data_IF_882040247266
#
_entry.id   IF_882040247266
#
_cell.length_a   1.000
_cell.length_b   1.000
_cell.length_c   1.000
_cell.angle_alpha   90.00
_cell.angle_beta   90.00
_cell.angle_gamma   90.00
#
_symmetry.space_group_name_H-M   'P 1'
#
loop_
_entity.id
_entity.type
_entity.pdbx_description
1 polymer ?
#
# COMPACT_ATOMS: atom_id res chain seq x y z
N UNK A 1 -6.41 10.10 -41.38
CA UNK A 1 -5.64 9.68 -39.71
C UNK A 1 -4.71 10.16 -39.50
N UNK A 2 -4.20 11.18 -38.46
CA UNK A 2 -2.69 11.40 -38.12
C UNK A 2 -2.02 9.26 -38.12
N UNK A 3 -1.03 9.62 -38.66
CA UNK A 3 0.33 8.58 -38.82
C UNK A 3 0.88 8.54 -37.07
N UNK A 4 0.80 7.78 -37.00
CA UNK A 4 1.19 7.16 -35.56
C UNK A 4 2.45 6.52 -34.98
N UNK A 5 2.79 5.74 -36.13
CA UNK A 5 3.85 5.06 -36.31
C UNK A 5 5.56 5.35 -36.21
N UNK A 6 6.42 4.44 -36.44
CA UNK A 6 7.83 5.13 -36.39
C UNK A 6 8.05 5.22 -37.91
N UNK A 7 8.47 6.26 -38.55
CA UNK A 7 8.79 6.57 -39.87
C UNK A 7 9.97 7.03 -40.05
N UNK A 8 9.67 7.91 -41.12
CA UNK A 8 11.00 8.70 -42.00
C UNK A 8 10.02 10.05 -42.00
N UNK A 9 10.69 11.25 -41.30
CA UNK A 9 10.36 12.61 -41.38
C UNK A 9 10.14 13.29 -43.51
N UNK A 10 9.24 13.52 -43.79
CA UNK A 10 8.56 14.06 -44.91
C UNK A 10 8.65 15.57 -45.35
N UNK A 11 8.94 16.36 -46.18
CA UNK A 11 8.64 17.67 -46.03
C UNK A 11 8.73 18.45 -44.61
N UNK A 12 9.82 18.50 -44.01
CA UNK A 12 10.21 18.71 -42.45
C UNK A 12 11.11 19.56 -42.75
N UNK A 13 11.49 20.42 -44.10
CA UNK A 13 12.88 21.09 -44.01
C UNK A 13 13.87 20.24 -43.38
N UNK A 14 14.42 21.16 -42.04
CA UNK A 14 16.18 20.42 -41.94
C UNK A 14 15.62 19.13 -41.62
N UNK A 15 14.48 18.96 -40.82
CA UNK A 15 14.32 17.48 -40.23
C UNK A 15 13.72 16.31 -41.47
N UNK A 16 13.87 16.30 -42.62
CA UNK A 16 13.34 15.86 -43.69
C UNK A 16 14.41 14.67 -43.79
N UNK A 17 14.16 13.23 -43.88
CA UNK A 17 14.93 12.64 -44.18
C UNK A 17 15.10 11.54 -43.04
N UNK A 18 14.91 12.30 -41.48
CA UNK A 18 15.47 11.51 -40.22
C UNK A 18 14.14 10.45 -39.86
N UNK A 19 14.81 9.92 -39.29
CA UNK A 19 14.20 8.58 -38.32
C UNK A 19 13.15 9.27 -37.38
N UNK A 20 12.39 9.24 -37.15
CA UNK A 20 11.32 9.58 -36.14
C UNK A 20 12.09 10.20 -34.88
N UNK A 21 12.65 9.33 -34.21
CA UNK A 21 13.48 9.07 -32.62
C UNK A 21 14.62 10.44 -33.05
N UNK A 22 15.14 10.50 -34.28
CA UNK A 22 16.40 11.82 -34.51
C UNK A 22 15.48 12.96 -34.58
N UNK A 23 14.52 12.46 -35.56
CA UNK A 23 14.05 14.21 -35.81
C UNK A 23 13.55 14.45 -34.06
N UNK A 24 12.76 13.67 -33.41
CA UNK A 24 12.18 14.41 -32.33
C UNK A 24 13.00 15.05 -31.49
N UNK A 25 14.08 14.33 -31.42
CA UNK A 25 15.25 15.06 -31.09
C UNK A 25 16.02 16.54 -31.20
N UNK A 26 15.83 16.37 -32.44
CA UNK A 26 16.51 17.38 -33.61
C UNK A 26 15.78 18.67 -33.10
N UNK A 27 13.86 18.45 -33.00
CA UNK A 27 13.21 19.50 -32.96
C UNK A 27 13.09 19.90 -31.58
N UNK A 28 13.27 18.80 -30.67
CA UNK A 28 13.64 19.48 -29.11
C UNK A 28 14.66 20.23 -28.79
N UNK A 29 15.70 20.00 -29.82
CA UNK A 29 17.04 21.29 -29.09
C UNK A 29 16.76 22.26 -30.19
N UNK A 30 16.44 22.72 -31.00
CA UNK A 30 16.03 23.80 -31.96
C UNK A 30 15.25 24.68 -31.15
N UNK A 31 13.89 23.42 -30.43
CA UNK A 31 13.08 24.53 -29.90
C UNK A 31 13.56 24.89 -28.55
N UNK A 32 14.47 24.50 -27.82
CA UNK A 32 15.14 24.83 -26.90
C UNK A 32 15.70 26.05 -26.97
N UNK A 33 16.60 25.93 -27.99
CA UNK A 33 17.52 27.06 -28.52
C UNK A 33 16.77 28.40 -29.05
N UNK A 34 15.80 27.86 -29.87
CA UNK A 34 14.53 29.41 -29.68
C UNK A 34 14.10 29.83 -28.44
N UNK A 35 14.01 29.16 -27.27
CA UNK A 35 13.45 29.59 -26.27
C UNK A 35 11.77 29.40 -26.44
N UNK A 36 11.20 28.11 -27.43
CA UNK A 36 9.54 28.11 -27.43
C UNK A 36 9.41 26.84 -27.09
N UNK A 37 10.44 25.98 -26.88
CA UNK A 37 10.05 24.33 -25.92
C UNK A 37 11.11 23.66 -25.54
N UNK A 38 10.99 22.18 -24.78
CA UNK A 38 11.74 21.65 -24.66
C UNK A 38 11.18 20.08 -23.65
N UNK A 39 12.14 19.93 -23.31
CA UNK A 39 11.94 18.55 -23.05
C UNK A 39 10.99 18.26 -21.70
N UNK A 40 9.90 17.77 -21.79
CA UNK A 40 8.92 17.33 -19.99
C UNK A 40 8.75 15.74 -20.12
N UNK A 41 8.85 15.29 -18.85
CA UNK A 41 9.04 14.38 -18.37
C UNK A 41 7.42 14.51 -17.91
N UNK A 42 6.60 13.75 -18.49
CA UNK A 42 4.97 13.84 -17.43
C UNK A 42 5.29 11.78 -17.40
N UNK A 43 4.83 12.09 -15.87
CA UNK A 43 4.61 10.90 -14.90
C UNK A 43 3.32 10.40 -15.17
N UNK A 44 3.02 9.33 -15.78
CA UNK A 44 1.99 8.57 -15.84
C UNK A 44 0.77 8.48 -14.28
N UNK A 45 2.08 7.89 -13.26
CA UNK A 45 1.29 7.72 -12.33
C UNK A 45 1.00 9.07 -11.33
N UNK A 46 -0.64 9.03 -11.02
CA UNK A 46 -1.18 10.29 -10.13
C UNK A 46 -0.18 10.19 -8.58
N UNK A 47 -0.52 11.39 -8.65
CA UNK A 47 -0.03 12.07 -6.77
C UNK A 47 -0.62 11.40 -5.92
N UNK A 48 -0.57 10.30 -5.05
CA UNK A 48 -1.37 10.07 -4.12
C UNK A 48 -1.74 11.07 -2.61
N UNK A 49 -3.26 10.39 -2.54
CA UNK A 49 -3.58 11.91 -1.55
C UNK A 49 -3.47 10.52 -0.25
N UNK A 50 -2.47 11.19 0.78
CA UNK A 50 -2.33 10.19 1.68
C UNK A 50 -3.41 10.70 2.89
N UNK A 51 -4.14 11.85 2.83
CA UNK A 51 -4.48 11.89 3.76
C UNK A 51 -6.13 11.39 3.97
N UNK A 52 -6.99 10.93 5.20
CA UNK A 52 -7.98 9.77 5.15
C UNK A 52 -8.77 10.82 6.74
N UNK A 53 -10.19 11.13 6.21
CA UNK A 53 -11.26 11.99 6.90
C UNK A 53 -11.74 10.62 8.17
N UNK A 54 -10.75 10.01 8.72
CA UNK A 54 -11.27 8.92 9.65
C UNK A 54 -10.67 9.37 10.98
N UNK A 55 -11.21 8.58 12.29
CA UNK A 55 -10.51 8.73 13.33
C UNK A 55 -9.64 7.39 13.63
N UNK A 56 -9.52 6.46 12.90
CA UNK A 56 -8.47 5.62 12.84
C UNK A 56 -7.51 5.56 12.02
N UNK A 57 -6.20 5.70 12.45
CA UNK A 57 -5.25 5.94 11.77
C UNK A 57 -3.84 6.67 12.33
N UNK A 58 -2.71 6.84 11.85
CA UNK A 58 -1.65 7.75 12.25
C UNK A 58 -2.05 8.95 12.27
N UNK A 59 -2.32 9.99 12.79
CA UNK A 59 -2.52 11.52 12.58
C UNK A 59 -1.48 12.04 12.00
N UNK A 60 -1.87 12.92 11.00
CA UNK A 60 -0.89 13.35 10.25
C UNK A 60 0.01 14.63 11.02
N UNK A 61 1.00 14.53 11.21
CA UNK A 61 2.07 15.53 12.29
C UNK A 61 2.22 17.01 11.68
N UNK A 62 1.22 17.59 11.06
CA UNK A 62 1.55 19.12 11.01
C UNK A 62 0.34 19.99 11.40
N UNK A 63 0.49 21.37 11.43
CA UNK A 63 -0.01 22.18 12.03
C UNK A 63 -0.10 23.25 11.53
N UNK A 64 -1.45 23.87 11.31
CA UNK A 64 -1.48 25.16 10.17
C UNK A 64 -1.47 26.16 10.87
N UNK A 65 -0.70 27.32 11.15
CA UNK A 65 -0.43 28.29 11.58
C UNK A 65 -0.62 29.38 10.17
N UNK A 66 -1.72 30.17 10.90
CA UNK A 66 -1.97 31.69 10.39
C UNK A 66 -0.65 32.60 9.55
N UNK A 67 0.30 32.26 10.66
CA UNK A 67 1.32 33.32 10.40
C UNK A 67 2.33 32.34 9.30
N UNK A 68 2.77 31.49 9.87
CA UNK A 68 3.97 30.39 9.32
C UNK A 68 3.38 29.37 8.17
N UNK A 69 2.08 29.18 7.90
CA UNK A 69 1.77 28.09 7.15
C UNK A 69 2.02 26.97 7.84
N UNK A 70 1.83 26.24 7.08
CA UNK A 70 2.06 24.53 7.64
C UNK A 70 3.38 24.24 7.75
N UNK A 71 3.09 23.68 9.18
CA UNK A 71 4.78 23.49 9.88
C UNK A 71 4.39 22.21 10.62
N UNK A 72 5.48 21.53 10.84
CA UNK A 72 5.65 20.32 11.38
C UNK A 72 5.29 20.09 13.03
N UNK A 73 5.12 18.93 13.50
CA UNK A 73 5.24 18.85 14.85
C UNK A 73 6.26 18.48 14.92
N UNK A 74 6.96 18.78 16.30
CA UNK A 74 8.10 18.79 16.81
C UNK A 74 9.02 17.62 17.35
N UNK A 75 9.68 16.87 16.39
CA UNK A 75 9.91 15.52 17.06
C UNK A 75 9.86 15.18 18.52
N UNK A 76 10.16 15.79 19.53
CA UNK A 76 9.64 16.10 20.75
C UNK A 76 8.83 15.76 21.64
N UNK A 77 7.57 15.97 20.75
CA UNK A 77 6.15 16.32 20.89
C UNK A 77 5.01 15.10 20.38
N UNK A 78 6.31 14.36 19.65
CA UNK A 78 5.85 12.88 18.71
C UNK A 78 5.48 11.63 19.58
N UNK A 79 4.69 10.40 19.63
CA UNK A 79 3.80 10.68 18.15
C UNK A 79 2.34 11.71 18.69
N UNK A 80 1.54 12.56 17.72
CA UNK A 80 0.65 12.55 18.05
C UNK A 80 -0.59 11.78 18.37
N UNK A 81 -0.99 11.71 20.01
CA UNK A 81 -1.80 10.38 20.12
C UNK A 81 -3.38 11.09 19.79
N UNK A 82 -4.15 10.07 19.53
CA UNK A 82 -5.46 10.20 19.05
C UNK A 82 -6.18 10.47 20.48
N UNK A 83 -7.36 11.80 20.56
CA UNK A 83 -8.07 12.02 21.69
C UNK A 83 -9.32 10.52 21.78
N UNK A 84 -9.60 10.13 22.95
CA UNK A 84 -10.51 8.96 23.30
C UNK A 84 -12.00 9.28 23.54
N UNK A 85 -12.24 11.00 23.49
CA UNK A 85 -13.79 11.25 23.79
C UNK A 85 -13.79 12.46 22.18
N UNK A 86 -13.95 11.24 21.14
CA UNK A 86 -14.49 11.72 20.50
C UNK A 86 -15.85 11.66 19.85
N UNK A 87 -16.80 12.50 19.29
CA UNK A 87 -17.82 12.40 18.84
C UNK A 87 -17.96 12.09 17.15
N UNK A 88 -18.69 11.39 16.95
CA UNK A 88 -18.72 10.90 15.58
C UNK A 88 -19.98 11.05 14.87
N UNK A 89 -19.86 12.11 13.96
CA UNK A 89 -21.10 12.32 12.74
C UNK A 89 -21.30 11.76 11.79
N UNK A 90 -22.37 11.20 11.13
CA UNK A 90 -22.39 10.87 10.06
C UNK A 90 -22.40 11.83 8.19
N UNK A 91 -22.05 12.92 8.68
CA UNK A 91 -21.31 13.79 8.33
C UNK A 91 -20.42 13.70 7.19
N UNK A 92 -19.39 12.53 7.20
CA UNK A 92 -18.25 12.31 6.72
C UNK A 92 -16.99 13.01 6.54
N UNK A 93 -17.19 13.51 7.37
CA UNK A 93 -16.24 15.00 8.15
C UNK A 93 -15.25 14.34 8.82
N UNK A 94 -14.04 14.58 9.29
CA UNK A 94 -13.14 14.00 10.29
C UNK A 94 -13.54 14.50 11.32
N UNK A 95 -13.81 13.13 12.49
CA UNK A 95 -14.43 13.39 14.27
C UNK A 95 -13.07 14.56 14.77
N UNK A 96 -11.65 14.04 14.07
CA UNK A 96 -10.95 14.95 15.02
C UNK A 96 -11.22 16.26 14.97
N UNK A 97 -11.51 16.75 13.64
CA UNK A 97 -11.79 18.09 13.31
C UNK A 97 -12.92 18.92 14.08
N UNK A 98 -13.59 18.12 15.06
CA UNK A 98 -15.02 18.84 16.27
C UNK A 98 -13.82 18.89 17.55
N UNK A 99 -12.86 17.94 17.84
CA UNK A 99 -12.15 17.72 19.15
C UNK A 99 -11.42 18.91 19.46
N UNK A 100 -12.01 19.91 20.02
CA UNK A 100 -11.46 21.19 20.32
C UNK A 100 -9.74 21.09 20.91
N UNK A 101 -10.18 19.74 21.95
CA UNK A 101 -8.65 19.50 22.62
C UNK A 101 -7.40 18.78 21.81
N UNK A 102 -7.94 18.28 20.90
CA UNK A 102 -6.90 18.06 19.53
C UNK A 102 -6.99 18.77 19.00
N UNK A 103 -7.49 19.94 18.13
CA UNK A 103 -7.45 20.86 16.92
C UNK A 103 -6.33 21.78 17.59
N UNK A 104 -7.10 22.50 19.21
CA UNK A 104 -6.21 23.94 19.22
C UNK A 104 -5.01 23.77 20.13
N UNK A 105 -3.76 24.21 18.65
CA UNK A 105 -2.28 23.86 19.33
C UNK A 105 -1.79 25.69 19.31
N UNK A 106 -0.58 25.48 19.93
CA UNK A 106 0.23 26.94 19.62
C UNK A 106 1.31 25.83 18.61
N UNK A 107 1.59 27.21 17.87
CA UNK A 107 2.30 27.08 16.60
C UNK A 107 3.45 26.62 17.38
N UNK A 108 4.64 26.27 16.68
CA UNK A 108 5.98 25.28 17.48
C UNK A 108 6.85 26.79 16.93
N UNK A 109 6.74 27.28 15.78
CA UNK A 109 7.64 28.31 15.02
C UNK A 109 7.39 29.71 15.96
N UNK A 110 5.97 30.31 15.98
CA UNK A 110 5.87 31.83 16.14
C UNK A 110 5.20 31.45 17.66
N UNK A 111 4.79 30.28 18.52
CA UNK A 111 3.94 30.97 19.23
C UNK A 111 2.45 30.91 19.09
N UNK A 112 1.80 31.67 17.80
CA UNK A 112 0.39 31.81 17.92
C UNK A 112 -0.62 30.34 17.98
N UNK A 113 -2.15 30.78 18.07
CA UNK A 113 -2.53 29.96 17.95
C UNK A 113 -3.15 29.42 16.58
N UNK A 114 -2.87 28.11 16.60
CA UNK A 114 -2.49 27.33 15.31
C UNK A 114 -3.66 26.03 15.37
N UNK A 115 -4.40 25.25 14.25
CA UNK A 115 -4.98 23.84 14.31
C UNK A 115 -4.02 23.21 13.83
N UNK A 116 -3.94 21.76 14.23
CA UNK A 116 -3.54 20.61 13.97
C UNK A 116 -4.32 20.22 12.99
N UNK A 117 -3.77 19.21 12.32
CA UNK A 117 -4.05 18.50 10.90
C UNK A 117 -5.46 17.65 11.59
N UNK A 118 -6.68 17.42 10.75
CA UNK A 118 -7.06 16.54 11.55
C UNK A 118 -7.60 15.00 10.79
N UNK A 119 -6.82 15.17 9.80
CA UNK A 119 -6.44 13.86 9.36
C UNK A 119 -5.64 13.03 9.50
N UNK A 120 -6.14 11.52 8.98
CA UNK A 120 -4.88 10.05 9.73
C UNK A 120 -4.70 10.30 8.43
N UNK A 121 -3.02 9.48 8.23
CA UNK A 121 -3.22 8.96 7.44
C UNK A 121 -3.29 7.36 6.68
N UNK A 122 -3.18 7.20 5.31
CA UNK A 122 -3.61 6.29 4.54
C UNK A 122 -2.75 4.58 5.25
N UNK A 123 -4.18 4.11 5.30
CA UNK A 123 -3.57 2.56 5.74
C UNK A 123 -2.39 2.01 4.92
N UNK A 124 -1.84 2.05 4.06
CA UNK A 124 -1.11 1.72 2.96
C UNK A 124 0.63 2.82 3.30
N UNK A 125 0.04 4.06 3.47
CA UNK A 125 0.93 4.33 4.29
C UNK A 125 1.80 4.05 5.69
N UNK A 126 0.17 3.50 6.30
CA UNK A 126 1.07 3.04 7.53
C UNK A 126 1.92 1.54 7.69
N UNK A 127 0.42 0.68 6.65
CA UNK A 127 1.52 -0.67 6.17
C UNK A 127 2.58 -0.54 5.83
N UNK A 128 2.76 0.57 4.99
CA UNK A 128 4.08 0.41 4.01
C UNK A 128 5.38 -0.08 4.41
N UNK A 129 5.58 0.02 5.99
CA UNK A 129 7.15 -0.02 6.41
C UNK A 129 6.72 -0.90 7.16
N UNK A 130 5.64 -1.94 8.21
CA UNK A 130 5.92 -2.60 9.64
C UNK A 130 6.99 -3.47 9.48
N UNK A 131 7.49 -4.27 8.05
CA UNK A 131 8.51 -5.23 7.91
C UNK A 131 9.60 -4.60 8.68
N UNK A 132 10.28 -3.44 8.59
CA UNK A 132 11.01 -2.81 9.19
C UNK A 132 11.33 -2.90 10.68
N UNK A 133 10.18 -2.18 10.90
CA UNK A 133 9.35 -2.36 12.31
C UNK A 133 10.08 -3.64 12.88
N UNK A 134 8.97 -5.05 12.54
CA UNK A 134 9.61 -6.20 12.78
C UNK A 134 10.70 -6.60 13.54
N UNK A 135 11.48 -6.15 12.79
CA UNK A 135 13.44 -6.28 12.82
C UNK A 135 13.73 -6.04 13.94
N UNK A 136 12.63 -4.96 14.62
CA UNK A 136 13.70 -4.07 16.10
C UNK A 136 12.13 -3.61 16.58
N UNK A 137 10.89 -4.71 16.77
CA UNK A 137 9.54 -3.96 17.38
C UNK A 137 10.06 -3.49 19.04
N UNK A 138 11.20 -3.87 19.84
CA UNK A 138 10.84 -3.46 21.58
C UNK A 138 11.77 -1.95 21.20
N UNK A 139 12.45 -1.29 20.17
CA UNK A 139 12.74 -0.13 20.17
C UNK A 139 12.05 1.25 20.68
N UNK A 140 12.16 1.25 22.05
CA UNK A 140 11.41 2.67 22.34
C UNK A 140 11.79 4.10 21.99
N UNK A 141 13.09 3.88 21.39
CA UNK A 141 13.86 5.78 21.55
C UNK A 141 13.24 5.87 19.38
N UNK A 142 13.60 4.80 18.36
CA UNK A 142 13.41 5.18 16.94
C UNK A 142 12.81 3.90 16.38
N UNK A 143 12.09 4.15 15.50
CA UNK A 143 11.04 3.30 14.14
C UNK A 143 11.65 2.14 14.32
N UNK A 144 13.47 2.34 14.12
CA UNK A 144 14.24 1.12 13.97
C UNK A 144 15.55 1.12 13.76
N UNK A 145 16.28 0.52 14.53
CA UNK A 145 17.58 0.56 14.13
C UNK A 145 18.08 -0.17 13.15
N UNK A 146 19.09 0.72 12.46
CA UNK A 146 19.79 0.37 11.16
C UNK A 146 20.44 -0.81 10.96
N UNK A 147 20.84 -1.09 11.74
CA UNK A 147 22.36 -1.86 11.55
C UNK A 147 21.27 -3.67 11.97
N UNK A 148 20.37 -3.77 12.39
CA UNK A 148 19.45 -4.43 12.67
C UNK A 148 18.81 -5.05 11.61
N UNK A 149 17.65 -4.18 11.12
CA UNK A 149 17.26 -4.10 9.91
C UNK A 149 17.95 -4.67 8.70
N UNK A 150 19.13 -3.46 8.29
CA UNK A 150 19.86 -4.10 7.20
C UNK A 150 20.66 -5.76 7.57
N UNK A 151 20.77 -6.11 8.62
CA UNK A 151 21.06 -7.82 8.87
C UNK A 151 19.78 -8.81 8.64
N UNK A 152 18.49 -7.75 8.62
CA UNK A 152 17.27 -9.45 8.84
C UNK A 152 16.49 -8.94 7.52
N UNK A 153 17.04 -8.01 6.36
CA UNK A 153 16.06 -7.52 5.40
C UNK A 153 17.21 -7.52 4.01
N UNK A 154 16.70 -7.39 2.95
CA UNK A 154 15.14 -7.44 2.55
C UNK A 154 14.39 -8.53 2.67
N UNK A 155 13.13 -9.11 3.00
CA UNK A 155 12.19 -9.93 3.12
C UNK A 155 12.43 -11.30 1.82
N UNK A 156 13.08 -12.29 2.56
CA UNK A 156 13.09 -13.50 0.99
C UNK A 156 12.00 -13.60 0.19
N UNK A 157 10.47 -13.89 1.31
CA UNK A 157 9.65 -14.01 0.32
C UNK A 157 8.24 -13.65 0.58
N UNK A 158 7.66 -12.86 0.34
CA UNK A 158 6.40 -12.21 0.59
C UNK A 158 5.49 -12.79 -0.05
N UNK A 159 3.94 -12.96 0.40
CA UNK A 159 3.19 -13.62 0.00
C UNK A 159 1.57 -12.66 0.72
N UNK A 160 1.18 -12.69 -0.43
CA UNK A 160 -0.17 -11.66 -0.66
C UNK A 160 -1.13 -11.78 -2.24
N UNK A 161 -1.90 -11.04 -2.12
CA UNK A 161 -3.05 -11.41 -3.03
C UNK A 161 -2.24 -10.30 -4.46
N UNK A 162 -2.64 -10.36 -5.35
CA UNK A 162 -1.92 -10.02 -6.77
C UNK A 162 -2.65 -7.97 -6.52
N UNK A 163 -4.18 -8.10 -6.19
CA UNK A 163 -4.47 -6.55 -6.16
C UNK A 163 -3.77 -5.73 -5.51
N UNK A 164 -2.69 -6.44 -4.51
CA UNK A 164 -1.75 -5.13 -3.58
C UNK A 164 -1.07 -4.70 -4.19
N UNK A 165 -0.52 -5.23 -5.57
CA UNK A 165 0.64 -4.82 -6.73
C UNK A 165 0.31 -2.88 -6.84
N UNK A 166 -0.67 -2.70 -6.93
CA UNK A 166 -1.18 -1.36 -7.00
C UNK A 166 -1.57 -0.65 -5.98
N UNK A 167 -1.39 -1.08 -4.57
CA UNK A 167 -1.78 -0.67 -3.27
C UNK A 167 -0.51 -1.06 -2.48
N UNK A 168 -0.43 -1.72 -1.59
CA UNK A 168 0.47 -2.24 -0.55
C UNK A 168 1.56 -2.56 -0.85
N UNK A 169 1.81 -3.04 -2.09
CA UNK A 169 3.57 -3.30 -2.37
C UNK A 169 3.98 -1.84 -3.25
N UNK A 170 3.06 -1.40 -3.65
CA UNK A 170 3.64 0.47 -4.17
C UNK A 170 4.23 1.00 -3.25
N UNK A 171 3.19 0.77 -2.12
CA UNK A 171 3.83 2.07 -1.28
C UNK A 171 5.19 1.43 -0.52
N UNK A 172 5.07 -0.06 -0.07
CA UNK A 172 6.79 -0.61 0.59
C UNK A 172 7.41 -0.29 -0.30
N UNK A 173 7.44 -0.30 -1.71
CA UNK A 173 8.71 -0.04 -2.89
C UNK A 173 8.95 1.26 -2.55
N UNK A 174 7.97 2.30 -2.70
CA UNK A 174 8.00 3.46 -3.11
C UNK A 174 8.94 4.72 -1.71
N UNK A 175 8.28 3.77 0.15
CA UNK A 175 8.54 4.07 1.44
C UNK A 175 10.64 3.56 1.59
N UNK A 176 10.41 2.35 1.05
CA UNK A 176 11.86 1.40 1.26
C UNK A 176 12.99 2.25 0.39
N UNK A 177 12.59 2.78 -0.95
CA UNK A 177 13.59 3.39 -2.18
C UNK A 177 14.01 4.70 -1.00
N UNK A 178 12.59 5.51 -0.88
CA UNK A 178 12.70 6.68 0.11
C UNK A 178 13.54 7.02 1.17
N UNK A 179 13.42 5.47 2.04
CA UNK A 179 14.50 5.75 3.06
C UNK A 179 15.68 4.74 3.15
N UNK A 180 15.87 4.35 1.61
CA UNK A 180 17.33 4.25 1.30
C UNK A 180 18.32 5.58 1.01
N UNK A 181 17.23 6.63 0.50
CA UNK A 181 17.56 7.80 -0.55
C UNK A 181 18.32 8.77 0.94
N UNK A 182 17.29 8.64 1.72
CA UNK A 182 17.68 9.15 3.28
C UNK A 182 18.69 8.52 4.15
N UNK A 183 19.29 7.58 3.56
CA UNK A 183 19.87 6.63 4.47
C UNK A 183 19.80 5.98 5.70
N UNK A 184 18.34 5.89 5.50
CA UNK A 184 18.35 4.70 6.66
C UNK A 184 18.13 2.99 6.83
N UNK A 185 18.39 2.82 5.44
CA UNK A 185 18.76 1.33 5.00
C UNK A 185 19.68 0.92 4.05
N UNK A 186 20.00 0.36 3.64
CA UNK A 186 20.82 -0.27 2.74
C UNK A 186 20.53 -0.65 1.48
N UNK A 187 19.21 -1.42 1.27
CA UNK A 187 18.46 -1.80 0.40
C UNK A 187 17.76 -0.78 -0.30
N UNK A 188 17.01 -1.38 -1.53
CA UNK A 188 16.11 -0.47 -2.56
C UNK A 188 14.79 -1.62 -2.89
N UNK A 189 14.76 -2.56 -2.45
CA UNK A 189 13.20 -3.60 -2.72
C UNK A 189 13.10 -4.21 -1.55
N UNK A 190 11.77 -4.23 -1.28
CA UNK A 190 11.54 -4.50 0.54
C UNK A 190 11.73 -5.97 0.51
N UNK A 191 11.38 -6.72 -1.11
CA UNK A 191 10.85 -7.71 -0.75
C UNK A 191 11.49 -8.82 -2.12
N UNK A 192 12.42 -9.71 -1.63
CA UNK A 192 12.95 -10.58 -2.87
C UNK A 192 12.34 -11.09 -3.91
N UNK A 193 11.01 -12.11 -3.28
CA UNK A 193 10.31 -12.80 -4.01
C UNK A 193 8.84 -12.74 -3.54
N UNK A 194 8.12 -12.65 -4.23
CA UNK A 194 6.73 -12.53 -4.64
C UNK A 194 5.93 -14.13 -4.91
N UNK A 195 5.20 -14.42 -3.80
CA UNK A 195 4.10 -15.50 -4.09
C UNK A 195 2.85 -15.21 -3.93
N UNK A 196 1.98 -14.31 -5.22
CA UNK A 196 0.79 -14.26 -5.67
C UNK A 196 -0.25 -15.70 -4.91
N UNK A 197 -0.93 -15.31 -3.81
CA UNK A 197 -1.87 -16.30 -3.33
C UNK A 197 -3.09 -16.24 -4.36
N UNK A 198 -3.80 -17.54 -5.07
CA UNK A 198 -4.85 -17.79 -5.47
C UNK A 198 -6.29 -17.24 -5.03
N UNK A 199 -7.36 -17.16 -5.62
CA UNK A 199 -8.73 -16.83 -5.18
C UNK A 199 -9.37 -18.06 -4.63
N UNK A 200 -9.89 -17.97 -3.20
CA UNK A 200 -10.71 -18.93 -3.37
C UNK A 200 -12.37 -18.86 -4.06
N UNK A 201 -12.61 -19.01 -5.05
CA UNK A 201 -14.03 -19.03 -5.60
C UNK A 201 -15.38 -19.14 -4.49
N UNK A 202 -16.29 -18.69 -4.79
CA UNK A 202 -17.92 -19.20 -4.93
C UNK A 202 -18.09 -20.81 -5.46
N UNK A 203 -19.14 -21.44 -4.96
CA UNK A 203 -19.82 -22.23 -5.21
C UNK A 203 -19.76 -22.77 -7.14
N UNK A 204 -20.41 -21.58 -7.35
CA UNK A 204 -20.78 -21.04 -8.96
C UNK A 204 -19.53 -20.75 -9.41
N UNK A 205 -18.09 -20.51 -9.15
CA UNK A 205 -16.71 -20.31 -9.54
C UNK A 205 -16.58 -18.85 -9.88
N UNK A 206 -17.31 -17.75 -9.54
CA UNK A 206 -17.05 -16.28 -8.99
C UNK A 206 -16.25 -16.28 -7.64
N UNK A 207 -15.79 -15.05 -7.74
CA UNK A 207 -15.65 -14.46 -6.73
C UNK A 207 -16.53 -14.29 -5.79
N UNK A 208 -16.55 -14.33 -4.70
CA UNK A 208 -17.10 -14.04 -3.25
C UNK A 208 -17.42 -12.68 -3.23
N UNK A 209 -18.44 -12.57 -2.95
CA UNK A 209 -19.37 -10.62 -2.47
C UNK A 209 -20.53 -11.31 -1.71
N UNK A 210 -19.94 -9.78 -1.02
CA UNK A 210 -21.93 -9.97 -0.15
C UNK A 210 -22.84 -9.52 -0.90
N UNK A 211 -22.47 -8.86 -2.34
CA UNK A 211 -23.99 -8.52 -3.28
C UNK A 211 -24.51 -9.51 -3.88
N UNK A 212 -23.53 -10.86 -4.26
CA UNK A 212 -23.84 -11.76 -4.82
C UNK A 212 -24.65 -13.61 -3.91
N UNK A 213 -24.30 -13.24 -2.38
CA UNK A 213 -24.66 -13.83 -1.40
C UNK A 213 -24.19 -15.06 -1.46
N UNK A 214 -22.86 -15.63 -2.36
CA UNK A 214 -21.86 -16.65 -2.40
C UNK A 214 -20.72 -16.72 -1.97
N UNK A 215 -20.76 -15.96 -0.35
CA UNK A 215 -19.72 -16.48 0.78
C UNK A 215 -19.48 -17.66 1.54
N UNK A 216 -19.10 -18.05 1.13
CA UNK A 216 -18.73 -19.05 2.25
C UNK A 216 -18.26 -18.67 3.39
N UNK A 217 -19.01 -18.76 4.93
CA UNK A 217 -18.54 -18.31 6.17
C UNK A 217 -17.75 -19.48 6.72
N UNK A 218 -16.60 -19.61 7.21
CA UNK A 218 -15.82 -20.35 7.63
C UNK A 218 -15.77 -21.25 9.12
N UNK A 219 -16.58 -20.51 9.62
CA UNK A 219 -17.53 -20.95 11.14
C UNK A 219 -18.41 -22.33 10.80
N UNK A 220 -19.21 -22.47 10.05
CA UNK A 220 -20.14 -23.08 9.91
C UNK A 220 -18.95 -24.38 9.71
N UNK A 221 -18.14 -24.60 8.97
CA UNK A 221 -17.51 -25.86 8.61
C UNK A 221 -16.55 -26.09 9.85
N UNK A 222 -16.27 -24.94 10.57
CA UNK A 222 -14.96 -24.91 11.73
C UNK A 222 -15.75 -25.65 13.31
N UNK A 223 -17.26 -24.93 13.17
CA UNK A 223 -18.66 -25.86 13.66
C UNK A 223 -18.26 -27.48 13.82
N UNK A 224 -18.19 -28.05 12.35
CA UNK A 224 -18.76 -29.29 11.94
C UNK A 224 -17.87 -30.48 11.94
N UNK A 225 -16.38 -29.64 11.83
CA UNK A 225 -15.31 -30.79 11.24
C UNK A 225 -14.48 -30.48 11.95
N UNK A 226 -13.88 -29.35 12.31
CA UNK A 226 -12.85 -28.68 13.48
C UNK A 226 -11.94 -28.11 12.68
N UNK A 227 -11.21 -27.27 13.25
CA UNK A 227 -10.08 -25.94 12.37
C UNK A 227 -9.19 -26.75 11.66
N UNK A 228 -8.31 -27.84 12.12
CA UNK A 228 -7.36 -28.62 11.86
C UNK A 228 -7.92 -28.97 10.18
N UNK A 229 -9.08 -29.85 9.50
CA UNK A 229 -9.48 -30.54 9.41
C UNK A 229 -9.66 -29.16 7.93
N UNK A 230 -10.49 -27.78 8.58
CA UNK A 230 -10.33 -27.00 7.80
C UNK A 230 -9.37 -26.37 6.83
N UNK A 231 -8.55 -26.15 8.01
CA UNK A 231 -7.04 -25.58 7.38
C UNK A 231 -6.24 -26.62 6.68
N UNK A 232 -6.60 -27.94 6.89
CA UNK A 232 -6.37 -28.93 5.81
C UNK A 232 -6.63 -28.61 4.42
N UNK A 233 -8.06 -28.75 4.79
CA UNK A 233 -8.49 -28.64 3.08
C UNK A 233 -8.03 -27.37 2.53
N UNK A 234 -7.76 -26.24 3.18
CA UNK A 234 -7.10 -24.81 2.27
C UNK A 234 -6.17 -24.97 1.61
N UNK A 235 -5.20 -26.05 2.52
CA UNK A 235 -3.90 -26.22 2.17
C UNK A 235 -3.47 -27.24 0.68
N UNK A 236 -4.64 -28.01 0.83
CA UNK A 236 -4.91 -29.35 -0.19
C UNK A 236 -5.56 -29.28 -1.34
N UNK A 237 -6.77 -28.50 -1.19
CA UNK A 237 -8.04 -28.61 -1.79
C UNK A 237 -7.79 -27.66 -3.00
N UNK A 238 -7.01 -26.87 -2.95
CA UNK A 238 -6.69 -25.84 -3.81
C UNK A 238 -5.17 -25.69 -4.73
N UNK A 239 -4.98 -25.18 -5.59
CA UNK A 239 -3.36 -24.64 -5.97
C UNK A 239 -2.86 -23.30 -5.07
N UNK A 240 -2.39 -23.49 -4.61
CA UNK A 240 -2.23 -22.36 -3.79
C UNK A 240 -1.68 -20.85 -4.61
N UNK A 241 -1.59 -20.82 -5.41
CA UNK A 241 -1.32 -19.73 -6.34
C UNK A 241 -2.29 -19.62 -7.62
N UNK A 242 -3.11 -20.58 -7.68
CA UNK A 242 -4.19 -20.08 -8.99
C UNK A 242 -5.48 -20.08 -7.93
N UNK A 243 -5.86 -21.09 -6.90
CA UNK A 243 -7.39 -21.05 -6.14
C UNK A 243 -7.97 -21.73 -6.47
N UNK A 244 -9.46 -21.71 -6.54
CA UNK A 244 -10.62 -22.40 -7.62
C UNK A 244 -11.42 -22.11 -6.51
N UNK A 245 -12.67 -22.83 -7.07
CA UNK A 245 -14.22 -22.90 -6.59
C UNK A 245 -13.86 -23.92 -5.22
N UNK A 246 -14.74 -23.19 -4.36
CA UNK A 246 -15.18 -24.00 -3.23
C UNK A 246 -15.40 -25.04 -3.52
N UNK A 247 -15.54 -25.83 -2.61
CA UNK A 247 -16.12 -28.31 -2.76
C UNK A 247 -16.33 -28.68 -1.93
N UNK A 248 -17.51 -28.49 -1.51
CA UNK A 248 -17.86 -29.51 0.05
C UNK A 248 -17.52 -30.68 0.21
N UNK A 249 -17.50 -31.46 -1.08
CA UNK A 249 -16.94 -32.51 -1.25
C UNK A 249 -15.47 -33.45 -1.09
N UNK A 250 -14.65 -31.90 -1.43
CA UNK A 250 -13.25 -32.30 -1.33
C UNK A 250 -13.14 -32.14 0.41
N UNK A 251 -14.06 -31.05 1.37
CA UNK A 251 -13.87 -31.34 2.73
C UNK A 251 -14.41 -32.38 3.55
N UNK A 252 -15.32 -33.53 3.02
CA UNK A 252 -15.48 -34.34 3.08
C UNK A 252 -14.71 -35.48 3.16
N UNK A 253 -13.88 -35.24 2.17
CA UNK A 253 -12.96 -36.01 1.60
C UNK A 253 -11.43 -35.97 2.68
N UNK A 254 -11.25 -35.03 2.96
CA UNK A 254 -10.23 -34.75 4.01
C UNK A 254 -10.46 -34.86 5.34
N UNK A 255 -11.60 -34.80 5.98
CA UNK A 255 -11.86 -35.34 7.00
C UNK A 255 -12.19 -37.22 6.95
N UNK A 256 -12.49 -37.56 6.41
CA UNK A 256 -12.60 -39.27 5.92
C UNK A 256 -10.82 -39.48 5.88
N UNK A 257 -9.97 -38.71 5.72
CA UNK A 257 -8.74 -39.31 5.45
C UNK A 257 -8.45 -39.04 6.96
N UNK A 258 -8.39 -37.87 7.42
CA UNK A 258 -8.21 -37.49 8.77
C UNK A 258 -8.66 -38.55 9.86
N UNK A 259 -9.93 -39.73 9.58
CA UNK A 259 -10.29 -40.04 10.77
C UNK A 259 -9.60 -41.41 10.43
N UNK A 260 -9.46 -41.95 9.17
CA UNK A 260 -8.47 -42.98 8.56
C UNK A 260 -6.99 -42.97 8.93
N UNK A 261 -5.97 -41.76 9.23
CA UNK A 261 -5.10 -41.27 9.70
C UNK A 261 -4.98 -42.20 11.79
N UNK A 262 -5.76 -41.62 12.34
CA UNK A 262 -6.25 -41.42 13.34
C UNK A 262 -6.62 -42.92 13.67
N UNK A 263 -7.28 -43.83 13.14
CA UNK A 263 -7.60 -44.85 13.10
C UNK A 263 -6.43 -46.15 12.85
N UNK A 264 -5.18 -45.75 12.03
CA UNK A 264 -3.53 -46.42 11.89
C UNK A 264 -3.03 -46.30 12.78
N UNK A 265 -3.14 -44.99 13.88
CA UNK A 265 -1.99 -44.89 14.99
C UNK A 265 -2.76 -45.08 16.03
N UNK A 266 -3.97 -45.13 16.50
CA UNK A 266 -4.41 -45.77 17.48
C UNK A 266 -5.02 -46.96 17.28
#
# INVERSE_FOLDING_TARGET
LPFCSYGVSVNSGEFSGMKTEDAKKAILDKLSELGKGGEKVNYRIRDWSVSRQRYWGAPIPMIHCPHCGTVPVPEKDLPVSLPYDVKFSPDGKSPLGSCEQFMNVKCPVCGADAKRDPDTLDTFVCSSWYYLRYADSKNAEKAFDKDKVDKMLPVDKYVGGAEHACSHLLYSRFITKALKDMGYIDFDEPFLSLVHQGVILGPDGTRMSKSKGNIINPDKYIAEYGSDIFRLYLMFGFSYTEGGPWNEEGLKSIAKFADRLERAIT
#
